data_IF_686070023389
#
_entry.id   IF_686070023389
#
_cell.length_a   1.000
_cell.length_b   1.000
_cell.length_c   1.000
_cell.angle_alpha   90.00
_cell.angle_beta   90.00
_cell.angle_gamma   90.00
#
_symmetry.space_group_name_H-M   'P 1'
#
loop_
_entity.id
_entity.type
_entity.pdbx_description
1 polymer ?
#
# COMPACT_ATOMS: atom_id res chain seq x y z
N UNK A 1 -18.71 -3.83 -5.92
CA UNK A 1 -17.41 -2.89 -5.38
C UNK A 1 -17.12 -3.86 -4.12
N UNK A 2 -16.07 -4.63 -3.70
CA UNK A 2 -15.72 -5.01 -2.47
C UNK A 2 -16.08 -4.43 -1.05
N UNK A 3 -17.19 -5.29 -0.67
CA UNK A 3 -17.28 -5.01 0.61
C UNK A 3 -16.23 -4.53 1.75
N UNK A 4 -16.53 -3.38 2.79
CA UNK A 4 -15.74 -2.98 3.59
C UNK A 4 -15.63 -4.20 4.83
N UNK A 5 -14.54 -4.30 5.46
CA UNK A 5 -14.78 -4.88 6.63
C UNK A 5 -15.24 -5.07 7.47
N UNK A 6 -16.77 -4.86 6.95
CA UNK A 6 -17.73 -4.84 7.99
C UNK A 6 -18.11 -6.18 8.33
N UNK A 7 -17.81 -7.31 9.06
CA UNK A 7 -18.64 -8.16 9.82
C UNK A 7 -17.73 -9.98 8.79
N UNK A 8 -17.16 -9.64 8.32
CA UNK A 8 -16.03 -10.80 7.93
C UNK A 8 -15.49 -11.83 8.99
N UNK A 9 -15.95 -13.23 8.60
CA UNK A 9 -15.47 -14.73 9.77
C UNK A 9 -13.95 -14.53 9.85
N UNK A 10 -13.40 -13.66 9.24
CA UNK A 10 -11.77 -13.85 9.55
C UNK A 10 -11.40 -12.87 10.53
N UNK A 11 -10.46 -12.79 11.71
CA UNK A 11 -10.17 -12.70 12.58
C UNK A 11 -8.86 -11.75 12.38
N UNK A 12 -8.51 -11.57 11.14
CA UNK A 12 -7.29 -11.19 10.18
C UNK A 12 -7.55 -9.97 9.02
N UNK A 13 -6.96 -8.64 8.58
CA UNK A 13 -6.75 -8.25 8.16
C UNK A 13 -5.49 -8.35 7.43
N UNK A 14 -5.57 -7.87 6.15
CA UNK A 14 -4.33 -8.45 4.97
C UNK A 14 -4.09 -7.24 4.62
N UNK A 15 -2.89 -6.64 3.99
CA UNK A 15 -2.22 -5.20 3.90
C UNK A 15 -1.64 -6.12 2.43
N UNK A 16 -1.78 -5.53 1.33
CA UNK A 16 -0.61 -6.10 0.34
C UNK A 16 -0.09 -4.70 -0.05
N UNK A 17 1.46 -4.84 0.29
CA UNK A 17 2.33 -3.72 -0.02
C UNK A 17 3.33 -3.55 -0.81
N UNK A 18 3.98 -2.73 -1.43
CA UNK A 18 5.06 -2.91 -2.31
C UNK A 18 6.13 -2.10 -1.50
N UNK A 19 7.15 -3.28 -2.06
CA UNK A 19 8.24 -3.72 -1.23
C UNK A 19 9.44 -2.23 -1.72
N UNK A 20 9.75 -1.48 -1.13
CA UNK A 20 10.67 -0.36 -1.53
C UNK A 20 11.71 -0.56 -0.87
N UNK A 21 12.06 -1.71 -0.70
CA UNK A 21 13.95 -1.80 -0.18
C UNK A 21 13.84 -2.11 1.69
N UNK A 22 15.21 -2.74 2.03
CA UNK A 22 15.34 -2.68 3.62
C UNK A 22 15.76 -1.34 4.47
N UNK A 23 15.27 -1.02 5.46
CA UNK A 23 16.01 -0.24 6.79
C UNK A 23 15.58 1.28 5.92
N UNK A 24 14.80 1.47 5.31
CA UNK A 24 14.32 2.79 4.94
C UNK A 24 13.53 3.31 6.25
N UNK A 25 13.04 4.55 6.37
CA UNK A 25 12.22 5.16 7.09
C UNK A 25 10.59 4.96 6.87
N UNK A 26 10.43 5.28 5.90
CA UNK A 26 9.34 4.67 5.76
C UNK A 26 8.24 3.21 6.17
N UNK A 27 9.00 2.05 5.67
CA UNK A 27 8.85 0.64 6.56
C UNK A 27 9.40 0.65 7.57
N UNK A 28 10.00 0.89 8.41
CA UNK A 28 10.40 1.45 10.16
C UNK A 28 9.23 1.81 10.93
N UNK A 29 9.09 2.92 10.28
CA UNK A 29 7.84 3.95 10.62
C UNK A 29 6.64 3.04 11.00
N UNK A 30 6.26 2.02 9.72
CA UNK A 30 5.13 0.86 9.40
C UNK A 30 5.57 0.15 10.60
N UNK A 31 6.57 -0.28 10.38
CA UNK A 31 6.36 -1.58 11.63
C UNK A 31 7.05 -1.20 12.54
N UNK A 32 7.69 -0.59 13.06
CA UNK A 32 7.44 0.52 14.36
C UNK A 32 5.96 0.58 15.07
N UNK A 33 5.33 1.26 14.30
CA UNK A 33 3.93 1.49 14.30
C UNK A 33 3.13 0.57 14.74
N UNK A 34 3.24 -0.55 13.74
CA UNK A 34 2.85 -1.81 14.00
C UNK A 34 3.02 -2.45 15.24
N UNK A 35 4.32 -2.55 15.17
CA UNK A 35 4.63 -3.08 16.50
C UNK A 35 3.94 -2.87 18.09
N UNK A 36 4.22 -1.44 17.79
CA UNK A 36 3.48 -0.66 19.42
C UNK A 36 2.07 -1.05 19.40
N UNK A 37 1.07 -1.69 18.31
CA UNK A 37 -0.31 -1.88 18.31
C UNK A 37 -0.40 -3.54 19.12
N UNK A 38 0.98 -4.28 18.60
CA UNK A 38 0.94 -5.40 18.93
C UNK A 38 0.05 -6.03 17.48
N UNK A 39 0.26 -5.11 16.25
CA UNK A 39 -0.14 -6.19 15.36
C UNK A 39 -1.10 -6.30 15.15
N UNK A 40 -2.47 -5.65 15.48
CA UNK A 40 -3.63 -5.43 16.07
C UNK A 40 -4.36 -4.08 15.67
N UNK A 41 -5.38 -3.74 14.85
CA UNK A 41 -6.18 -2.53 14.81
C UNK A 41 -7.75 -3.22 15.30
N UNK A 42 -8.42 -2.83 16.45
CA UNK A 42 -9.74 -2.82 17.10
C UNK A 42 -9.70 -4.66 17.14
N UNK A 43 -8.57 -5.28 17.53
CA UNK A 43 -8.67 -6.89 17.65
C UNK A 43 -8.55 -7.44 16.53
N UNK A 44 -8.84 -6.98 15.54
CA UNK A 44 -8.18 -8.06 14.38
C UNK A 44 -6.96 -7.72 14.16
N UNK A 45 -6.29 -8.82 13.67
CA UNK A 45 -4.71 -9.44 13.36
C UNK A 45 -4.18 -9.03 12.28
N UNK A 46 -3.11 -8.11 12.31
CA UNK A 46 -2.80 -7.67 10.80
C UNK A 46 -1.72 -8.50 10.21
N UNK A 47 -1.92 -9.21 8.94
CA UNK A 47 -1.38 -9.69 8.37
C UNK A 47 -0.59 -8.46 6.86
N UNK A 48 0.90 -8.82 6.70
CA UNK A 48 1.76 -8.01 5.38
C UNK A 48 1.75 -9.34 4.12
N UNK A 49 1.45 -8.92 3.05
CA UNK A 49 1.49 -9.47 1.70
C UNK A 49 2.60 -8.58 1.04
N UNK A 50 3.76 -8.59 0.99
CA UNK A 50 4.68 -7.76 0.15
C UNK A 50 4.94 -8.63 -0.91
N UNK A 51 5.15 -7.80 -1.92
CA UNK A 51 5.66 -7.96 -3.58
C UNK A 51 6.82 -6.82 -3.49
N UNK A 52 7.42 -7.82 -4.45
CA UNK A 52 8.71 -8.03 -4.88
C UNK A 52 10.08 -8.67 -4.14
N UNK A 53 11.38 -8.54 -4.62
CA UNK A 53 12.19 -9.10 -3.72
C UNK A 53 12.31 -9.46 -2.23
N UNK A 54 12.34 -10.79 -2.01
CA UNK A 54 12.09 -10.73 -0.23
C UNK A 54 13.74 -10.19 0.45
N UNK A 55 13.66 -9.44 1.05
CA UNK A 55 14.79 -8.72 2.47
C UNK A 55 14.58 -9.45 3.45
N UNK A 56 15.54 -10.13 4.03
CA UNK A 56 15.38 -10.76 5.71
C UNK A 56 14.48 -9.35 6.28
N UNK A 57 13.37 -9.82 6.81
CA UNK A 57 13.16 -8.95 8.09
C UNK A 57 13.60 -10.13 9.04
N UNK A 58 13.74 -9.28 10.28
CA UNK A 58 14.14 -10.18 12.10
C UNK A 58 13.27 -10.95 12.25
N UNK A 59 13.19 -12.87 12.28
CA UNK A 59 12.44 -13.54 12.26
C UNK A 59 11.97 -13.86 13.87
N UNK A 60 12.51 -13.07 14.57
CA UNK A 60 11.98 -13.21 16.30
C UNK A 60 10.98 -12.32 16.42
N UNK A 61 10.51 -11.33 15.42
CA UNK A 61 9.24 -10.31 15.59
C UNK A 61 7.80 -10.69 15.11
N UNK A 62 7.19 -10.59 15.83
CA UNK A 62 5.64 -11.33 15.91
C UNK A 62 4.79 -10.79 14.22
N UNK A 63 5.71 -10.49 13.35
CA UNK A 63 5.26 -10.38 12.33
C UNK A 63 5.08 -11.49 11.49
N UNK A 64 3.50 -11.45 11.20
CA UNK A 64 3.18 -12.23 10.00
C UNK A 64 2.82 -11.32 8.45
N UNK A 65 4.39 -11.48 8.39
CA UNK A 65 4.84 -10.55 6.61
C UNK A 65 4.92 -12.14 5.98
N UNK A 66 4.62 -12.59 4.78
CA UNK A 66 4.99 -13.29 2.99
C UNK A 66 4.74 -12.57 2.33
N UNK A 67 6.04 -12.85 2.01
CA UNK A 67 6.55 -12.49 0.34
C UNK A 67 5.98 -13.14 -0.78
N UNK A 68 5.00 -12.49 -1.86
CA UNK A 68 4.74 -13.00 -2.90
C UNK A 68 5.45 -13.46 -3.72
N UNK A 69 6.82 -12.88 -3.97
CA UNK A 69 7.80 -13.01 -4.94
C UNK A 69 7.10 -12.29 -6.62
N UNK A 70 8.12 -12.38 -7.16
CA UNK A 70 7.14 -12.46 -8.73
C UNK A 70 6.34 -13.52 -9.15
N UNK A 71 5.48 -13.04 -9.36
CA UNK A 71 4.25 -13.93 -10.33
C UNK A 71 3.34 -13.05 -11.59
N UNK A 72 2.78 -14.48 -12.16
CA UNK A 72 2.04 -13.51 -13.05
C UNK A 72 1.14 -12.50 -12.96
N UNK A 73 0.71 -11.95 -13.93
CA UNK A 73 -0.13 -10.43 -14.13
C UNK A 73 -1.52 -11.03 -13.53
N UNK A 74 -1.99 -12.30 -13.61
CA UNK A 74 -3.28 -12.72 -13.34
C UNK A 74 -2.96 -12.56 -11.43
N UNK A 75 -2.10 -13.17 -11.62
CA UNK A 75 -2.19 -13.96 -10.15
C UNK A 75 -1.56 -12.82 -8.97
N UNK A 76 -1.21 -11.29 -9.54
CA UNK A 76 -1.11 -10.73 -8.92
C UNK A 76 -2.31 -10.19 -8.40
N UNK A 77 -3.15 -9.81 -9.63
CA UNK A 77 -3.91 -9.03 -9.81
C UNK A 77 -5.68 -9.96 -8.63
N UNK A 78 -5.57 -11.01 -8.69
CA UNK A 78 -5.80 -12.25 -8.15
C UNK A 78 -5.77 -11.64 -6.45
N UNK A 79 -4.88 -11.71 -6.34
CA UNK A 79 -4.14 -11.63 -5.21
C UNK A 79 -4.39 -10.20 -4.42
N UNK A 80 -4.03 -9.21 -5.15
CA UNK A 80 -4.55 -8.01 -4.72
C UNK A 80 -5.45 -7.35 -4.81
N UNK A 81 -6.37 -8.25 -5.30
CA UNK A 81 -8.13 -8.14 -5.26
C UNK A 81 -8.66 -8.39 -4.03
N UNK A 82 -7.80 -9.82 -3.29
CA UNK A 82 -8.21 -10.31 -2.42
C UNK A 82 -7.91 -9.58 -1.07
N UNK A 83 -6.65 -8.86 -1.02
CA UNK A 83 -6.43 -8.11 0.37
C UNK A 83 -7.15 -7.01 0.68
N UNK A 84 -7.58 -6.62 1.91
CA UNK A 84 -8.46 -5.66 1.91
C UNK A 84 -8.09 -4.23 2.07
N UNK A 85 -7.01 -4.19 2.24
CA UNK A 85 -6.39 -2.78 2.15
C UNK A 85 -4.58 -3.08 1.13
N UNK A 86 -4.30 -1.37 0.44
CA UNK A 86 -2.91 -1.54 0.08
C UNK A 86 -2.38 -0.33 0.84
N UNK A 87 -1.02 -0.94 0.79
CA UNK A 87 -0.01 0.48 1.53
C UNK A 87 1.19 0.67 0.28
N UNK A 88 1.26 1.91 -0.62
CA UNK A 88 2.25 2.02 -1.01
C UNK A 88 3.33 3.57 -0.14
N UNK A 89 4.51 3.22 -0.59
CA UNK A 89 5.27 3.89 0.30
C UNK A 89 6.55 4.40 -0.41
N UNK A 90 6.94 6.09 0.15
CA UNK A 90 8.24 6.58 -1.07
C UNK A 90 8.84 6.98 -0.03
N UNK A 91 10.15 7.39 0.11
CA UNK A 91 11.34 7.07 0.46
C UNK A 91 11.49 9.29 1.02
N UNK A 92 11.31 8.90 2.27
CA UNK A 92 11.57 10.05 3.47
C UNK A 92 13.08 11.02 3.23
N UNK A 93 13.97 9.84 3.34
CA UNK A 93 15.20 9.91 3.09
C UNK A 93 15.96 11.34 2.19
N UNK A 94 16.37 12.42 3.10
CA UNK A 94 16.66 13.11 1.78
C UNK A 94 17.49 13.37 0.69
N UNK A 95 18.66 11.94 0.65
CA UNK A 95 18.94 11.75 -0.69
C UNK A 95 17.99 11.46 -1.80
N UNK A 96 16.77 11.08 -1.36
CA UNK A 96 15.95 10.79 -2.55
C UNK A 96 15.41 11.62 -2.82
N UNK A 97 15.15 13.19 -2.38
CA UNK A 97 14.53 14.22 -2.41
C UNK A 97 13.54 14.25 -3.94
N UNK A 98 14.77 14.38 -4.53
CA UNK A 98 14.62 15.08 -6.57
C UNK A 98 14.19 13.78 -6.94
N UNK A 99 14.43 12.33 -6.36
CA UNK A 99 13.97 11.49 -7.00
C UNK A 99 12.23 11.50 -6.65
N UNK A 100 12.20 11.41 -5.23
CA UNK A 100 10.60 11.60 -4.92
C UNK A 100 9.92 12.46 -5.56
N UNK A 101 10.37 13.56 -5.77
CA UNK A 101 10.01 14.33 -6.32
C UNK A 101 8.81 14.29 -7.80
N UNK A 102 9.56 13.55 -8.85
CA UNK A 102 9.32 13.29 -9.98
C UNK A 102 9.44 11.86 -10.15
N UNK A 103 9.07 10.91 -9.29
CA UNK A 103 8.83 9.55 -9.30
C UNK A 103 7.52 9.07 -9.06
N UNK A 104 6.94 8.65 -10.07
CA UNK A 104 5.78 8.08 -9.49
C UNK A 104 5.92 6.65 -9.24
N UNK A 105 5.59 5.66 -8.00
CA UNK A 105 5.82 4.04 -8.02
C UNK A 105 4.71 3.72 -8.46
N UNK A 106 5.37 2.80 -9.52
CA UNK A 106 4.71 1.78 -10.38
C UNK A 106 3.11 1.28 -10.09
N UNK A 107 3.99 0.89 -8.38
CA UNK A 107 2.61 -0.59 -8.14
C UNK A 107 1.67 0.62 -7.14
N UNK A 108 1.62 1.99 -7.09
CA UNK A 108 0.68 2.89 -6.81
C UNK A 108 -0.76 2.55 -8.00
N UNK A 109 -0.11 2.71 -9.42
CA UNK A 109 -0.98 2.19 -10.64
C UNK A 109 -1.94 0.85 -10.62
N UNK A 110 -1.18 0.00 -10.03
CA UNK A 110 -1.88 -1.45 -9.85
C UNK A 110 -2.56 -1.25 -8.23
N UNK A 111 -2.39 -0.86 -7.28
CA UNK A 111 -3.29 -0.57 -6.21
C UNK A 111 -4.64 -0.13 -6.32
N UNK A 112 -4.12 1.03 -6.80
CA UNK A 112 -5.38 1.81 -7.39
C UNK A 112 -6.49 0.81 -7.86
N UNK A 113 -6.14 0.41 -9.57
CA UNK A 113 -6.67 -0.73 -10.29
C UNK A 113 -7.53 -1.93 -9.94
N UNK A 114 -6.96 -2.23 -8.43
CA UNK A 114 -7.51 -3.13 -7.55
C UNK A 114 -8.55 -3.22 -7.33
N UNK A 115 -9.09 -1.95 -7.07
CA UNK A 115 -10.13 -1.66 -6.41
C UNK A 115 -10.46 -1.56 -5.08
N UNK A 116 -9.27 -1.67 -4.26
CA UNK A 116 -9.19 -1.55 -2.88
C UNK A 116 -9.11 0.11 -2.20
N UNK A 117 -9.15 0.08 -1.00
CA UNK A 117 -8.30 1.38 -0.65
C UNK A 117 -6.53 1.31 -0.61
N UNK A 118 -6.34 2.47 -0.76
CA UNK A 118 -5.07 2.55 -0.58
C UNK A 118 -4.08 3.87 0.22
N UNK A 119 -3.57 3.30 1.24
CA UNK A 119 -2.87 4.17 1.90
C UNK A 119 -1.64 4.49 1.59
N UNK A 120 -1.44 5.75 0.84
CA UNK A 120 0.30 6.04 0.47
C UNK A 120 0.93 7.02 1.52
N UNK A 121 1.48 6.71 1.90
CA UNK A 121 3.17 6.75 3.01
C UNK A 121 4.32 7.69 2.25
N UNK A 122 4.42 8.75 2.49
CA UNK A 122 5.40 9.56 1.62
C UNK A 122 5.41 11.00 1.92
N UNK A 123 6.58 11.60 1.67
CA UNK A 123 6.15 13.13 2.12
C UNK A 123 5.60 14.08 1.47
N UNK A 124 5.01 15.02 1.92
CA UNK A 124 4.16 15.77 0.65
C UNK A 124 4.35 16.30 -0.63
N UNK A 125 5.85 16.53 -0.41
CA UNK A 125 6.02 17.05 -2.05
C UNK A 125 6.43 15.88 -2.83
N UNK A 126 5.90 14.68 -2.27
CA UNK A 126 6.47 13.73 -3.74
C UNK A 126 5.46 13.64 -5.23
N UNK A 127 5.84 13.32 -6.05
CA UNK A 127 5.13 13.67 -7.35
C UNK A 127 3.18 13.14 -7.36
N UNK A 128 2.94 12.02 -6.58
CA UNK A 128 1.49 11.10 -6.87
C UNK A 128 0.99 12.21 -6.08
N UNK A 129 1.32 13.25 -4.64
CA UNK A 129 0.58 13.27 -3.82
C UNK A 129 -0.40 14.21 -4.12
N UNK A 130 -0.35 15.33 -5.06
CA UNK A 130 -1.20 16.44 -5.81
C UNK A 130 -2.31 15.93 -6.40
N UNK A 131 -2.02 14.81 -7.36
CA UNK A 131 -2.96 13.81 -7.80
C UNK A 131 -4.09 12.95 -6.96
N UNK A 132 -3.49 12.39 -5.95
CA UNK A 132 -4.17 11.22 -5.01
C UNK A 132 -4.92 12.59 -3.74
N UNK A 133 -4.53 13.71 -3.91
CA UNK A 133 -5.42 14.45 -3.16
C UNK A 133 -6.29 15.11 -4.51
N UNK A 134 -6.19 15.13 -4.96
CA UNK A 134 -7.30 16.15 -6.05
C UNK A 134 -8.35 15.01 -6.40
N UNK A 135 -7.80 13.90 -6.60
CA UNK A 135 -9.02 12.86 -6.66
C UNK A 135 -9.75 11.53 -5.40
N UNK A 136 -8.81 12.65 -4.77
CA UNK A 136 -9.71 11.50 -3.08
C UNK A 136 -9.25 9.99 -3.24
N UNK A 137 -7.98 9.62 -4.24
CA UNK A 137 -7.80 7.98 -4.63
C UNK A 137 -6.85 7.30 -3.60
N UNK A 138 -6.86 8.01 -3.00
CA UNK A 138 -5.90 7.31 -1.75
C UNK A 138 -5.83 8.15 -0.08
N UNK A 139 -5.62 7.71 0.82
CA UNK A 139 -5.64 8.30 2.43
C UNK A 139 -3.71 8.65 2.45
N UNK A 140 -3.60 10.00 2.45
CA UNK A 140 -2.07 10.25 2.77
C UNK A 140 -1.70 10.28 4.10
N UNK A 141 -0.47 9.60 4.26
CA UNK A 141 0.24 9.95 5.54
C UNK A 141 1.60 10.44 5.12
N UNK A 142 1.45 11.67 5.74
CA UNK A 142 2.94 12.21 5.65
C UNK A 142 3.89 12.71 6.71
N UNK A 143 3.62 11.80 8.20
CA UNK A 143 4.71 11.52 9.30
C UNK A 143 6.04 10.41 8.74
N UNK A 144 6.76 10.53 8.83
CA UNK A 144 7.90 9.40 9.13
C UNK A 144 8.71 9.40 10.66
N UNK A 145 7.54 9.74 11.52
CA UNK A 145 7.93 9.26 12.90
C UNK A 145 8.04 8.08 13.17
N UNK A 146 9.14 7.22 13.97
CA UNK A 146 9.47 5.88 14.40
C UNK A 146 8.69 5.81 14.81
N UNK A 147 7.08 5.90 15.39
CA UNK A 147 5.69 5.40 15.92
C UNK A 147 4.89 6.73 15.39
N UNK A 148 4.58 6.49 14.26
CA UNK A 148 2.94 7.50 13.54
C UNK A 148 1.58 7.13 13.91
N UNK A 149 1.08 8.08 14.61
CA UNK A 149 -0.08 8.06 14.90
C UNK A 149 -1.14 8.72 14.42
N UNK A 150 -0.82 9.65 12.91
CA UNK A 150 -1.09 9.88 11.42
C UNK A 150 -1.17 8.04 11.05
N UNK A 151 -0.25 7.35 10.71
CA UNK A 151 -0.36 6.12 9.59
C UNK A 151 -1.46 5.39 10.34
N UNK A 152 -1.35 5.29 11.66
CA UNK A 152 -2.15 4.27 12.50
C UNK A 152 -3.47 4.94 12.53
N UNK A 153 -4.34 6.07 12.16
CA UNK A 153 -5.32 6.46 11.98
C UNK A 153 -5.60 6.58 10.41
N UNK A 154 -4.92 6.58 9.54
CA UNK A 154 -5.38 6.25 8.30
C UNK A 154 -5.60 4.80 7.76
N UNK A 155 -4.97 3.89 8.65
CA UNK A 155 -5.41 2.52 8.82
C UNK A 155 -6.66 2.29 9.16
N UNK A 156 -6.68 2.42 10.58
CA UNK A 156 -7.86 2.47 11.55
C UNK A 156 -9.44 3.25 10.68
N UNK A 157 -9.19 4.26 10.45
CA UNK A 157 -10.29 5.35 9.65
C UNK A 157 -10.72 4.47 8.38
N UNK A 158 -9.43 3.79 7.29
CA UNK A 158 -9.95 2.83 6.43
C UNK A 158 -10.58 1.51 6.59
N UNK A 159 -10.25 1.12 7.63
CA UNK A 159 -10.43 -0.40 7.65
C UNK A 159 -11.84 -0.39 8.71
N UNK A 160 -12.53 0.53 9.16
CA UNK A 160 -13.51 1.45 10.03
C UNK A 160 -14.60 1.78 9.91
N UNK A 161 -14.38 2.42 9.04
CA UNK A 161 -15.32 3.77 8.42
C UNK A 161 -15.62 3.03 7.02
N UNK A 162 -17.02 2.04 7.11
CA UNK A 162 -17.30 1.72 5.87
C UNK A 162 -17.87 2.15 4.51
N UNK A 163 -18.14 3.78 4.90
CA UNK A 163 -18.58 4.79 3.63
C UNK A 163 -17.04 5.36 3.00
N UNK A 164 -16.35 5.86 3.80
CA UNK A 164 -14.95 5.84 3.35
C UNK A 164 -13.93 5.06 2.87
N UNK A 165 -14.40 3.80 3.27
CA UNK A 165 -13.65 2.57 2.65
C UNK A 165 -14.13 2.68 1.44
N UNK A 166 -15.69 2.52 1.23
CA UNK A 166 -15.88 2.05 -0.42
C UNK A 166 -15.58 3.58 -1.18
N UNK A 167 -15.92 5.04 -0.73
CA UNK A 167 -15.56 5.99 -1.10
C UNK A 167 -14.25 6.23 -1.99
N UNK A 168 -12.86 5.33 -0.81
CA UNK A 168 -11.83 5.69 -1.39
C UNK A 168 -11.41 4.44 -2.52
N UNK A 169 -11.97 3.74 -2.29
CA UNK A 169 -11.63 2.55 -3.18
C UNK A 169 -12.10 2.83 -4.73
N UNK A 170 -13.54 3.47 -4.70
CA UNK A 170 -14.34 3.73 -5.56
C UNK A 170 -13.35 4.81 -6.59
N UNK A 171 -12.72 6.04 -5.79
CA UNK A 171 -12.17 7.45 -6.57
C UNK A 171 -10.90 6.77 -6.63
N UNK A 172 -10.25 5.41 -5.68
CA UNK A 172 -8.85 5.15 -6.53
C UNK A 172 -8.73 4.71 -7.86
N UNK A 173 -10.00 3.75 -8.07
CA UNK A 173 -10.19 2.83 -9.40
C UNK A 173 -10.32 4.09 -10.49
N UNK A 174 -11.35 4.85 -10.09
CA UNK A 174 -11.70 5.93 -11.11
C UNK A 174 -10.66 6.88 -11.54
N UNK A 175 -9.58 7.25 -10.33
CA UNK A 175 -8.04 7.85 -11.01
C UNK A 175 -7.33 6.81 -11.86
N UNK A 176 -7.57 5.74 -11.79
CA UNK A 176 -6.85 4.70 -12.16
C UNK A 176 -7.37 4.18 -13.92
N UNK A 177 -8.32 5.06 -14.68
CA UNK A 177 -8.74 4.98 -15.77
C UNK A 177 -8.14 6.31 -15.92
N UNK A 178 -7.24 7.30 -15.44
CA UNK A 178 -6.57 8.54 -15.85
C UNK A 178 -5.24 7.80 -16.93
N UNK A 179 -5.16 8.63 -18.08
CA UNK A 179 -4.02 8.42 -19.44
C UNK A 179 -2.84 8.01 -18.18
N UNK A 180 -2.56 9.00 -17.35
CA UNK A 180 -1.01 8.79 -16.74
C UNK A 180 -1.01 8.01 -15.75
N UNK A 181 -2.42 7.05 -15.45
CA UNK A 181 -2.19 5.96 -14.50
C UNK A 181 -2.22 4.90 -15.51
N UNK A 182 -2.60 4.86 -16.51
CA UNK A 182 -2.29 3.63 -17.61
C UNK A 182 -1.16 3.92 -18.11
N UNK A 183 -0.35 4.93 -18.71
CA UNK A 183 0.80 4.77 -19.07
C UNK A 183 1.77 4.28 -17.85
N UNK A 184 1.73 4.55 -16.84
CA UNK A 184 2.79 4.22 -15.66
C UNK A 184 2.53 2.38 -15.25
N UNK A 185 1.28 1.95 -15.49
CA UNK A 185 1.20 0.28 -15.36
C UNK A 185 1.53 -0.63 -16.17
N UNK A 186 1.44 0.02 -17.39
CA UNK A 186 1.65 -0.46 -18.83
C UNK A 186 3.45 -0.69 -18.57
N UNK A 187 3.76 0.44 -18.38
CA UNK A 187 5.50 0.37 -18.78
C UNK A 187 6.19 -1.08 -17.22
N UNK A 188 5.39 -0.47 -16.01
CA UNK A 188 6.15 -1.45 -15.01
C UNK A 188 6.07 -2.81 -15.21
N UNK A 189 3.86 -3.45 -15.88
CA UNK A 189 4.11 -4.95 -16.16
C UNK A 189 4.88 -5.28 -17.19
N UNK A 190 5.37 -4.72 -17.90
CA UNK A 190 6.51 -5.31 -19.28
C UNK A 190 7.77 -5.56 -18.57
N UNK A 191 8.05 -5.12 -17.20
CA UNK A 191 9.76 -5.41 -16.43
C UNK A 191 9.18 -6.55 -14.95
N UNK A 192 7.79 -6.62 -15.07
CA UNK A 192 7.47 -7.57 -13.92
C UNK A 192 7.04 -9.07 -14.64
N UNK A 193 6.52 -8.69 -15.86
CA UNK A 193 6.37 -10.40 -15.84
C UNK A 193 6.91 -11.03 -17.03
N UNK A 194 7.51 -12.40 -16.53
CA UNK A 194 8.47 -13.14 -17.90
C UNK A 194 7.80 -13.28 -18.77
N UNK A 195 8.60 -12.89 -19.97
CA UNK A 195 7.79 -13.01 -21.49
C UNK A 195 7.55 -14.80 -21.29
N UNK A 196 6.18 -14.84 -21.93
CA UNK A 196 5.99 -16.65 -21.88
C UNK A 196 6.88 -16.65 -23.16
N UNK A 197 7.74 -17.84 -23.02
CA UNK A 197 8.26 -18.56 -23.72
C UNK A 197 7.06 -20.00 -23.89
#
# INVERSE_FOLDING_TARGET
>A
MPEPITNNETNTITIAAANTGKDNWEWKCLLSTFDKVNWQIRNRRLTLLIFGEEFGFDRNASIDARFVGMSSREKTEEILSAADIMYCSQSFEPKFAERTRSHWPPELALFLKSGRPTVYHGPSYAAPVQFLKQHHAAVLCHSCEPVSVELYNCFDRLLFDADFYRETAEHGRQAAQQELITSISDEHLKHCVKAND
#
